data_IF_914436074111
#
_entry.id   IF_914436074111
#
_cell.length_a   1.000
_cell.length_b   1.000
_cell.length_c   1.000
_cell.angle_alpha   90.00
_cell.angle_beta   90.00
_cell.angle_gamma   90.00
#
_symmetry.space_group_name_H-M   'P 1'
#
loop_
_entity.id
_entity.type
_entity.pdbx_description
1 polymer ?
#
# COMPACT_ATOMS: atom_id res chain seq x y z
N UNK A 1 18.90 15.37 -17.24
CA UNK A 1 18.29 14.85 -17.33
C UNK A 1 17.29 15.22 -16.69
N UNK A 2 16.00 16.17 -18.07
CA UNK A 2 14.58 16.14 -17.19
C UNK A 2 14.24 14.84 -16.42
N UNK A 3 13.77 14.92 -15.54
CA UNK A 3 12.39 13.79 -14.88
C UNK A 3 11.41 14.09 -15.88
N UNK A 4 11.20 13.26 -16.59
CA UNK A 4 9.76 12.91 -17.12
C UNK A 4 8.82 12.72 -15.88
N UNK A 5 7.53 13.50 -15.53
CA UNK A 5 6.29 12.78 -14.71
C UNK A 5 6.04 11.11 -15.66
N UNK A 6 6.75 10.35 -15.32
CA UNK A 6 6.33 8.65 -15.94
C UNK A 6 5.51 8.47 -14.74
N UNK A 7 3.97 8.97 -15.81
CA UNK A 7 2.93 7.76 -15.22
C UNK A 7 2.93 6.85 -15.37
N UNK A 8 2.53 5.78 -14.06
CA UNK A 8 2.50 4.32 -14.10
C UNK A 8 0.62 4.24 -14.04
N UNK A 9 0.85 3.42 -14.68
CA UNK A 9 -0.44 2.74 -15.16
C UNK A 9 -0.82 1.44 -14.57
N UNK A 10 -1.35 2.07 -13.75
CA UNK A 10 -1.70 0.50 -12.37
C UNK A 10 -2.74 -0.46 -12.93
N UNK A 11 -3.70 0.07 -14.14
CA UNK A 11 -4.85 -0.86 -14.59
C UNK A 11 -3.85 -1.79 -15.67
N UNK A 12 -3.21 -1.43 -16.42
CA UNK A 12 -2.01 -1.98 -17.26
C UNK A 12 -1.70 -3.17 -16.09
N UNK A 13 -0.62 -2.90 -14.94
CA UNK A 13 -0.04 -3.79 -14.07
C UNK A 13 -0.66 -4.34 -13.47
N UNK A 14 -1.96 -4.13 -13.30
CA UNK A 14 -3.14 -5.60 -12.74
C UNK A 14 -3.39 -6.20 -13.69
N UNK A 15 -3.49 -5.74 -15.12
CA UNK A 15 -4.31 -6.78 -16.78
C UNK A 15 -2.95 -7.38 -17.10
N UNK A 16 -1.69 -6.95 -16.88
CA UNK A 16 -0.62 -7.68 -17.42
C UNK A 16 0.07 -8.87 -16.51
N UNK A 17 -1.06 -9.47 -15.42
CA UNK A 17 -0.41 -10.15 -14.57
C UNK A 17 -1.39 -11.81 -14.55
N UNK A 18 -0.34 -12.68 -15.50
CA UNK A 18 -1.08 -13.60 -15.97
C UNK A 18 -1.39 -14.67 -14.94
N UNK A 19 -0.48 -14.95 -13.69
CA UNK A 19 -1.35 -15.87 -12.40
C UNK A 19 -2.46 -15.10 -11.53
N UNK A 20 -3.82 -16.22 -11.70
CA UNK A 20 -4.68 -15.65 -11.02
C UNK A 20 -4.68 -14.67 -9.56
N UNK A 21 -4.25 -15.77 -8.91
CA UNK A 21 -3.70 -15.44 -7.45
C UNK A 21 -3.03 -14.40 -7.27
N UNK A 22 -1.90 -13.35 -8.18
CA UNK A 22 -1.32 -12.35 -8.11
C UNK A 22 -1.63 -11.29 -8.93
N UNK A 23 -2.79 -11.51 -9.38
CA UNK A 23 -4.12 -10.88 -10.20
C UNK A 23 -4.79 -10.44 -9.54
N UNK A 24 -5.81 -11.18 -8.21
CA UNK A 24 -6.47 -10.86 -7.46
C UNK A 24 -5.91 -9.89 -6.12
N UNK A 25 -4.59 -10.39 -5.85
CA UNK A 25 -3.67 -9.54 -5.12
C UNK A 25 -3.39 -7.97 -5.47
N UNK A 26 -2.70 -8.30 -6.94
CA UNK A 26 -3.10 -6.61 -7.62
C UNK A 26 -4.24 -5.54 -7.59
N UNK A 27 -5.46 -6.83 -8.11
CA UNK A 27 -6.87 -5.39 -7.72
C UNK A 27 -6.92 -5.00 -6.58
N UNK A 28 -6.46 -5.86 -5.09
CA UNK A 28 -6.85 -5.64 -4.11
C UNK A 28 -5.87 -4.16 -3.53
N UNK A 29 -4.75 -4.35 -4.11
CA UNK A 29 -3.76 -2.98 -4.26
C UNK A 29 -4.25 -2.21 -4.91
N UNK A 30 -5.03 -2.48 -5.85
CA UNK A 30 -4.93 -1.51 -6.67
C UNK A 30 -6.30 -0.20 -5.78
N UNK A 31 -7.50 -1.10 -5.22
CA UNK A 31 -8.65 -1.00 -4.52
C UNK A 31 -7.43 0.39 -3.61
N UNK A 32 -7.00 -0.59 -2.90
CA UNK A 32 -6.35 0.51 -1.49
C UNK A 32 -5.84 1.83 -2.19
N UNK A 33 -5.05 2.25 -3.11
CA UNK A 33 -4.30 2.92 -3.72
C UNK A 33 -5.19 3.84 -4.42
N UNK A 34 -5.90 3.49 -4.94
CA UNK A 34 -7.20 4.14 -5.34
C UNK A 34 -8.17 5.06 -4.24
N UNK A 35 -8.20 4.57 -3.22
CA UNK A 35 -9.27 4.84 -2.12
C UNK A 35 -8.03 5.82 -1.27
N UNK A 36 -7.27 5.90 -1.04
CA UNK A 36 -6.05 6.27 -0.07
C UNK A 36 -5.81 7.59 -1.07
N UNK A 37 -5.56 7.26 -2.47
CA UNK A 37 -6.05 8.80 -3.61
C UNK A 37 -6.84 9.77 -3.65
N UNK A 38 -7.64 9.68 -3.20
CA UNK A 38 -8.90 10.29 -3.30
C UNK A 38 -9.06 10.55 -1.40
N UNK A 39 -8.66 10.44 -0.38
CA UNK A 39 -8.59 10.70 0.62
C UNK A 39 -7.36 11.70 0.91
N UNK A 40 -8.00 13.05 0.72
CA UNK A 40 -7.25 14.00 1.34
C UNK A 40 -5.74 13.70 2.46
N UNK A 41 -6.55 13.40 3.51
CA UNK A 41 -5.93 13.53 4.75
C UNK A 41 -4.89 12.01 4.80
N UNK A 42 -4.94 10.69 3.89
CA UNK A 42 -4.66 9.62 4.10
C UNK A 42 -3.10 9.75 2.48
N UNK A 43 -3.40 10.42 1.43
CA UNK A 43 -2.65 10.89 0.34
C UNK A 43 -1.69 11.56 1.28
N UNK A 44 -2.25 12.77 2.09
CA UNK A 44 -0.70 13.99 2.39
C UNK A 44 0.06 13.25 3.17
N UNK A 45 -0.33 12.30 4.38
CA UNK A 45 -0.02 11.31 5.28
C UNK A 45 0.96 10.02 4.84
N UNK A 46 0.55 9.66 3.30
CA UNK A 46 0.85 7.89 3.29
C UNK A 46 2.28 8.28 2.19
N UNK A 47 2.85 7.65 2.41
CA UNK A 47 4.28 7.41 1.47
C UNK A 47 4.49 6.00 1.13
N UNK A 48 4.09 5.55 -0.30
CA UNK A 48 4.53 4.07 -0.49
C UNK A 48 5.53 3.76 -0.69
N UNK A 49 6.12 2.48 0.20
CA UNK A 49 7.46 2.00 0.23
C UNK A 49 7.48 0.71 -0.38
N UNK A 50 8.24 -0.16 -0.05
CA UNK A 50 8.81 -1.62 -0.16
C UNK A 50 8.33 -2.36 -1.45
N UNK A 51 8.05 -3.53 -1.49
CA UNK A 51 8.10 -4.53 -2.43
C UNK A 51 6.83 -4.28 -3.80
N UNK A 52 5.57 -3.51 -3.56
CA UNK A 52 4.48 -2.86 -4.82
C UNK A 52 4.90 -1.85 -5.31
N UNK A 53 5.85 -1.09 -4.51
CA UNK A 53 6.45 0.10 -5.27
C UNK A 53 7.25 -0.32 -6.39
N UNK A 54 7.89 -1.13 -5.95
CA UNK A 54 9.60 -1.43 -7.02
C UNK A 54 8.60 -2.37 -8.07
N UNK A 55 7.42 -3.13 -7.63
CA UNK A 55 6.83 -3.76 -8.72
C UNK A 55 6.36 -2.94 -10.12
N UNK A 56 5.99 -1.90 -9.50
CA UNK A 56 4.60 -0.92 -10.35
C UNK A 56 5.70 -0.83 -10.86
N UNK A 57 7.32 0.18 -10.34
CA UNK A 57 7.79 0.96 -11.23
C UNK A 57 8.59 0.13 -12.54
N UNK A 58 9.06 -1.28 -11.68
CA UNK A 58 9.73 -1.81 -12.55
C UNK A 58 9.05 -2.38 -13.55
N UNK A 59 7.69 -2.76 -13.46
CA UNK A 59 6.90 -3.68 -13.87
C UNK A 59 7.39 -5.30 -14.22
N UNK A 60 7.87 -5.63 -12.75
CA UNK A 60 8.22 -7.15 -12.51
C UNK A 60 7.03 -7.84 -11.58
N UNK A 61 7.39 -9.40 -11.76
CA UNK A 61 7.01 -10.32 -11.29
C UNK A 61 6.85 -10.56 -9.68
N UNK A 62 6.94 -9.48 -8.83
CA UNK A 62 7.30 -9.86 -7.65
C UNK A 62 6.31 -10.67 -6.91
N UNK A 63 5.76 -11.77 -6.32
CA UNK A 63 5.19 -12.09 -5.74
C UNK A 63 4.94 -11.33 -4.74
N UNK A 64 4.15 -10.88 -4.10
CA UNK A 64 3.93 -10.09 -2.74
C UNK A 64 3.03 -10.15 -1.82
N UNK A 65 2.71 -10.30 -0.78
CA UNK A 65 1.08 -10.23 -0.16
C UNK A 65 1.00 -9.08 0.89
N UNK A 66 1.45 -7.87 0.66
CA UNK A 66 1.84 -6.92 1.81
C UNK A 66 2.18 -5.86 1.05
N UNK A 67 1.08 -4.67 1.76
CA UNK A 67 1.21 -3.19 0.80
C UNK A 67 2.11 -2.01 1.82
N UNK A 68 2.72 -1.56 2.05
CA UNK A 68 3.73 -0.78 2.84
C UNK A 68 3.52 0.52 2.54
N UNK A 69 3.26 1.18 4.13
CA UNK A 69 2.92 3.28 3.49
C UNK A 69 4.26 3.11 4.73
N UNK A 70 4.95 4.47 4.87
CA UNK A 70 5.15 5.25 5.48
C UNK A 70 4.17 6.34 5.91
N UNK A 71 4.31 6.77 7.21
CA UNK A 71 3.73 7.83 7.51
C UNK A 71 4.35 8.22 8.18
N UNK A 72 4.08 9.97 8.73
CA UNK A 72 4.65 10.68 9.81
C UNK A 72 4.18 10.51 11.07
N UNK A 73 2.72 10.28 10.77
CA UNK A 73 1.84 10.48 12.02
C UNK A 73 2.58 9.10 13.41
N UNK A 74 2.04 9.29 14.55
CA UNK A 74 2.92 8.50 15.34
C UNK A 74 1.82 7.54 15.96
N UNK A 75 2.10 6.61 16.44
CA UNK A 75 0.54 5.55 16.62
C UNK A 75 -0.17 5.79 17.65
N UNK A 76 0.34 6.93 18.36
CA UNK A 76 -0.21 7.63 19.47
C UNK A 76 -1.47 8.64 18.46
N UNK A 77 -1.38 9.18 17.56
CA UNK A 77 -2.34 10.04 16.98
C UNK A 77 -3.37 9.13 16.26
N UNK A 78 -3.33 7.77 16.36
CA UNK A 78 -4.56 6.79 15.75
C UNK A 78 -5.52 6.53 16.98
N UNK A 79 -6.74 6.29 16.32
CA UNK A 79 -7.69 5.19 17.64
C UNK A 79 -7.27 3.77 17.54
N UNK A 80 -6.18 3.87 18.06
CA UNK A 80 -5.89 2.51 17.82
C UNK A 80 -6.77 1.12 18.52
N UNK A 81 -7.93 1.90 19.48
CA UNK A 81 -8.89 0.94 19.55
C UNK A 81 -9.86 0.38 18.28
N UNK A 82 -10.06 1.30 17.61
CA UNK A 82 -10.49 1.47 16.26
C UNK A 82 -9.78 0.25 15.70
N UNK A 83 -8.59 -0.03 15.26
CA UNK A 83 -8.04 -1.27 14.48
C UNK A 83 -8.00 -1.96 15.08
N UNK A 84 -8.08 -2.22 16.28
CA UNK A 84 -7.97 -3.39 17.32
C UNK A 84 -9.27 -4.39 16.92
N UNK A 85 -10.18 -3.68 17.01
CA UNK A 85 -12.02 -4.23 17.08
C UNK A 85 -11.87 -4.53 15.68
N UNK A 86 -11.41 -3.89 14.12
CA UNK A 86 -11.59 -4.62 12.89
C UNK A 86 -10.58 -5.72 12.77
N UNK A 87 -9.52 -5.88 13.41
CA UNK A 87 -8.38 -6.73 12.88
C UNK A 87 -8.42 -8.37 13.67
N UNK A 88 -9.29 -8.11 14.84
CA UNK A 88 -9.25 -8.90 15.85
C UNK A 88 -8.34 -9.63 16.20
N UNK A 89 -6.82 -8.40 16.23
CA UNK A 89 -5.68 -8.78 16.50
C UNK A 89 -4.60 -7.77 16.95
N UNK A 90 -4.28 -7.45 17.88
CA UNK A 90 -3.56 -6.37 18.40
C UNK A 90 -2.64 -5.41 17.63
N UNK A 91 -2.74 -4.85 17.13
CA UNK A 91 -1.62 -3.96 16.23
C UNK A 91 -0.23 -4.14 16.84
N UNK A 92 0.50 -4.32 15.99
CA UNK A 92 2.37 -4.53 16.79
C UNK A 92 2.49 -3.13 16.09
N UNK A 93 2.58 -1.98 16.78
CA UNK A 93 3.56 -0.77 16.86
C UNK A 93 4.88 -1.20 17.64
N UNK A 94 5.98 -1.03 16.64
CA UNK A 94 7.35 -1.50 17.38
C UNK A 94 7.48 -0.96 18.46
N UNK A 95 7.90 -1.46 19.56
CA UNK A 95 8.36 -1.02 20.75
C UNK A 95 7.53 -0.63 21.71
N UNK A 96 6.61 -1.73 22.04
CA UNK A 96 6.33 -1.55 23.77
C UNK A 96 5.83 -2.82 24.23
N UNK A 97 6.22 -3.24 24.98
CA UNK A 97 6.45 -4.50 25.50
C UNK A 97 4.61 -5.49 25.70
N UNK A 98 4.27 -6.60 25.49
CA UNK A 98 3.02 -7.17 25.22
C UNK A 98 1.81 -7.02 26.65
#
# INVERSE_FOLDING_TARGET
MSKSDKIYDIEKWVTDEENPIDRKNREAFHVILFAISHSQNLHAAMIMKGAVLLAIRYNCIRHTTDIDFSTHLKASEFDIDQIYIRSGTKPYFGNGNP
#
